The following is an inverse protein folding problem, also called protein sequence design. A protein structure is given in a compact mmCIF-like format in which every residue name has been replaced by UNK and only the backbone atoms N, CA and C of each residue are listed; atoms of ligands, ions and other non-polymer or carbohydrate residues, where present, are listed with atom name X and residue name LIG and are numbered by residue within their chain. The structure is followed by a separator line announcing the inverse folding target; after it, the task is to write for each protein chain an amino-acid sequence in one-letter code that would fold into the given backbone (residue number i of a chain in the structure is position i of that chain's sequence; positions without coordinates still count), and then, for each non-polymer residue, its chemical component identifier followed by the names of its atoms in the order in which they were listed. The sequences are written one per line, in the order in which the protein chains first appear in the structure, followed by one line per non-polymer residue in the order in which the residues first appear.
data_IF_247231439580
#
_entry.id   IF_247231439580
#
_cell.length_a   1.000
_cell.length_b   1.000
_cell.length_c   1.000
_cell.angle_alpha   90.00
_cell.angle_beta   90.00
_cell.angle_gamma   90.00
#
_symmetry.space_group_name_H-M   'P 1'
#
loop_
_entity.id
_entity.type
_entity.pdbx_description
1 polymer ?
#
# COMPACT_ATOMS: atom_id res chain seq x y z
N UNK A 1 16.76 -31.93 -24.73
CA UNK A 1 15.04 -31.85 -25.08
C UNK A 1 14.54 -32.01 -23.46
N UNK A 2 13.92 -30.77 -22.66
CA UNK A 2 13.29 -30.96 -21.58
C UNK A 2 11.76 -31.48 -21.99
N UNK A 3 11.07 -32.55 -21.29
CA UNK A 3 10.09 -32.88 -21.97
C UNK A 3 9.04 -31.79 -21.49
N UNK A 4 8.22 -31.08 -22.40
CA UNK A 4 7.29 -29.90 -21.96
C UNK A 4 5.88 -30.76 -21.14
N UNK A 5 5.85 -31.71 -21.57
CA UNK A 5 4.79 -32.88 -20.82
C UNK A 5 4.23 -32.90 -19.41
N UNK A 6 5.46 -33.00 -18.76
CA UNK A 6 5.10 -32.82 -16.96
C UNK A 6 5.15 -31.62 -16.47
N UNK A 7 3.73 -30.97 -16.64
CA UNK A 7 3.13 -30.33 -15.45
C UNK A 7 4.08 -30.55 -14.29
N UNK A 8 4.22 -29.59 -13.65
CA UNK A 8 4.68 -29.19 -12.34
C UNK A 8 3.62 -30.18 -11.32
N UNK A 9 3.77 -31.07 -10.44
CA UNK A 9 3.09 -31.45 -9.34
C UNK A 9 2.03 -30.85 -8.48
N UNK A 10 2.54 -29.44 -8.68
CA UNK A 10 1.49 -28.33 -7.92
C UNK A 10 1.61 -27.26 -8.98
N UNK A 11 0.54 -26.70 -9.55
CA UNK A 11 0.45 -25.11 -10.21
C UNK A 11 1.15 -24.44 -9.40
N UNK A 12 2.24 -23.20 -10.02
CA UNK A 12 2.39 -22.44 -9.51
C UNK A 12 1.84 -20.81 -9.24
N UNK A 13 2.50 -20.17 -8.49
CA UNK A 13 1.82 -18.93 -8.17
C UNK A 13 2.92 -18.06 -7.59
N UNK A 14 2.63 -16.61 -7.66
CA UNK A 14 4.02 -15.75 -7.98
C UNK A 14 2.93 -14.31 -6.83
N UNK A 15 3.90 -14.40 -6.22
CA UNK A 15 4.14 -13.00 -5.38
C UNK A 15 4.53 -12.18 -5.68
N UNK A 16 4.15 -11.16 -6.19
CA UNK A 16 4.70 -9.61 -6.74
C UNK A 16 4.43 -8.75 -5.42
N UNK A 17 4.96 -8.62 -4.26
CA UNK A 17 5.01 -7.95 -2.98
C UNK A 17 5.76 -7.74 -2.35
N UNK A 18 6.21 -8.33 -1.76
CA UNK A 18 7.58 -8.75 -0.33
C UNK A 18 7.94 -9.89 -0.70
N UNK A 19 9.64 -10.02 -1.10
CA UNK A 19 9.96 -11.10 -0.99
C UNK A 19 10.35 -11.68 0.35
N UNK A 20 11.34 -10.80 0.78
CA UNK A 20 11.67 -10.69 2.42
C UNK A 20 11.07 -11.11 3.36
N UNK A 21 9.58 -10.83 3.67
CA UNK A 21 8.71 -11.40 4.89
C UNK A 21 8.35 -13.10 5.08
N UNK A 22 8.77 -13.96 3.46
CA UNK A 22 8.93 -14.80 3.51
C UNK A 22 9.55 -15.85 4.20
N UNK A 23 10.56 -14.65 4.06
CA UNK A 23 11.93 -15.80 4.90
C UNK A 23 11.90 -15.55 6.49
N UNK A 24 10.88 -14.91 6.86
CA UNK A 24 11.28 -14.92 8.40
C UNK A 24 10.52 -16.26 9.37
N UNK A 25 10.72 -16.31 10.22
CA UNK A 25 10.76 -16.89 11.59
C UNK A 25 8.94 -16.09 11.23
N UNK A 26 7.86 -16.88 12.57
CA UNK A 26 6.34 -16.65 12.40
C UNK A 26 6.58 -15.61 13.99
N UNK A 27 8.02 -15.64 14.59
CA UNK A 27 7.69 -14.81 15.79
C UNK A 27 8.75 -13.50 15.72
N UNK A 28 9.54 -13.91 14.01
CA UNK A 28 10.51 -12.61 13.78
C UNK A 28 9.50 -11.02 14.15
N UNK A 29 10.08 -10.42 14.99
CA UNK A 29 9.72 -8.62 15.91
C UNK A 29 9.16 -8.03 14.20
N UNK A 30 10.04 -8.17 12.71
CA UNK A 30 9.94 -7.34 11.80
C UNK A 30 8.45 -7.61 10.91
N UNK A 31 7.68 -8.26 11.28
CA UNK A 31 6.49 -8.90 11.30
C UNK A 31 5.35 -8.12 11.64
N UNK A 32 5.91 -7.47 13.20
CA UNK A 32 4.63 -6.85 14.40
C UNK A 32 5.02 -5.32 13.71
N UNK A 33 5.57 -4.84 12.50
CA UNK A 33 5.81 -3.25 12.05
C UNK A 33 4.89 -3.15 11.12
N UNK A 34 5.34 -2.47 10.44
CA UNK A 34 3.89 -2.28 9.06
C UNK A 34 3.31 -3.75 8.60
N UNK A 35 2.16 -3.91 8.89
CA UNK A 35 1.36 -4.49 7.99
C UNK A 35 1.79 -5.85 6.93
N UNK A 36 1.96 -4.57 6.20
CA UNK A 36 2.65 -5.47 4.48
C UNK A 36 3.61 -6.68 4.91
N UNK A 37 4.24 -6.67 5.56
CA UNK A 37 5.12 -7.92 6.29
C UNK A 37 4.11 -8.92 6.61
N UNK A 38 3.25 -9.26 7.16
CA UNK A 38 2.48 -10.45 8.12
C UNK A 38 1.38 -10.29 7.04
N UNK A 39 0.91 -9.49 6.37
CA UNK A 39 -0.04 -9.57 4.96
C UNK A 39 0.54 -10.74 3.81
N UNK A 40 2.12 -10.20 3.92
CA UNK A 40 2.42 -11.09 2.94
C UNK A 40 2.54 -12.68 3.13
N UNK A 41 2.83 -12.71 4.12
CA UNK A 41 3.14 -14.29 4.80
C UNK A 41 2.02 -15.13 4.88
N UNK A 42 0.58 -14.07 4.90
CA UNK A 42 -0.75 -14.59 5.20
C UNK A 42 -1.20 -14.74 3.67
N UNK A 43 -1.09 -13.77 3.20
CA UNK A 43 -1.80 -14.13 1.31
C UNK A 43 -0.83 -15.50 1.16
N UNK A 44 0.73 -15.61 1.15
CA UNK A 44 1.81 -16.83 0.90
C UNK A 44 0.91 -17.91 1.59
N UNK A 45 0.77 -18.12 2.61
CA UNK A 45 0.41 -19.38 3.43
C UNK A 45 -0.64 -19.86 2.84
N UNK A 46 -2.14 -18.53 2.66
CA UNK A 46 -3.12 -18.80 1.81
C UNK A 46 -2.98 -19.81 0.52
N UNK A 47 -2.21 -19.22 -0.41
CA UNK A 47 -1.91 -19.75 -1.48
C UNK A 47 -1.12 -21.59 -1.77
N UNK A 48 0.05 -21.47 -0.21
CA UNK A 48 0.10 -22.75 -0.15
C UNK A 48 -0.23 -23.78 0.30
N UNK A 49 -1.44 -23.24 1.08
CA UNK A 49 -2.56 -24.34 1.75
C UNK A 49 -3.48 -25.17 0.40
N UNK A 50 -3.78 -23.90 -0.08
CA UNK A 50 -4.26 -24.79 -1.59
C UNK A 50 -3.28 -25.23 -2.64
N UNK A 51 -2.51 -25.75 -2.42
CA UNK A 51 -1.70 -26.55 -3.15
C UNK A 51 -0.42 -25.91 -4.03
N UNK A 52 -0.47 -24.95 -4.03
CA UNK A 52 0.58 -23.96 -5.21
C UNK A 52 1.79 -23.83 -5.07
N UNK A 53 2.82 -24.05 -6.08
CA UNK A 53 4.05 -23.91 -5.59
C UNK A 53 4.55 -22.39 -5.64
N UNK A 54 4.57 -21.38 -4.42
CA UNK A 54 4.89 -20.27 -4.44
C UNK A 54 6.68 -19.95 -4.84
N UNK A 55 6.27 -19.01 -5.69
CA UNK A 55 7.26 -18.05 -6.11
C UNK A 55 7.11 -16.78 -5.71
N UNK A 56 8.32 -15.62 -5.45
CA UNK A 56 7.88 -14.84 -5.17
C UNK A 56 8.93 -13.47 -5.31
N UNK A 57 8.84 -12.08 -5.80
CA UNK A 57 9.50 -11.14 -6.31
C UNK A 57 8.69 -9.92 -5.09
N UNK A 58 9.92 -8.95 -4.99
CA UNK A 58 9.66 -7.54 -4.42
C UNK A 58 8.80 -7.14 -5.54
N UNK A 59 7.72 -5.98 -5.55
CA UNK A 59 6.58 -5.66 -6.15
C UNK A 59 7.73 -4.40 -6.67
N UNK A 60 8.61 -4.32 -6.55
CA UNK A 60 9.68 -3.32 -7.75
C UNK A 60 10.46 -3.64 -8.65
N UNK A 61 10.42 -5.20 -8.42
CA UNK A 61 11.25 -6.24 -9.21
C UNK A 61 10.63 -6.60 -11.04
N UNK A 62 10.82 -5.06 -11.48
CA UNK A 62 10.93 -5.65 -12.77
C UNK A 62 11.65 -6.36 -13.83
N UNK A 63 12.53 -7.04 -13.22
CA UNK A 63 13.67 -7.33 -14.25
C UNK A 63 13.19 -9.17 -14.14
N UNK A 64 12.68 -9.45 -13.24
CA UNK A 64 12.35 -11.18 -13.15
C UNK A 64 11.52 -11.26 -14.33
N UNK A 65 12.13 -12.49 -14.67
CA UNK A 65 11.88 -13.20 -16.23
C UNK A 65 11.06 -14.44 -15.18
N UNK A 66 9.80 -15.13 -15.64
CA UNK A 66 9.05 -16.31 -15.03
C UNK A 66 10.34 -17.08 -15.66
N UNK A 67 10.24 -18.50 -15.47
CA UNK A 67 10.50 -19.59 -15.66
C UNK A 67 9.63 -20.51 -15.96
N UNK A 68 8.32 -20.48 -15.15
CA UNK A 68 7.23 -21.13 -15.52
C UNK A 68 5.88 -20.08 -15.43
N UNK A 69 5.00 -20.97 -15.92
CA UNK A 69 3.22 -20.25 -15.93
C UNK A 69 3.03 -20.16 -14.64
N UNK A 70 1.81 -19.69 -14.30
CA UNK A 70 1.47 -19.72 -12.89
C UNK A 70 -0.21 -19.72 -13.07
N UNK A 71 -0.98 -19.71 -12.23
CA UNK A 71 -2.62 -20.37 -12.04
C UNK A 71 -2.72 -18.78 -11.00
N UNK A 72 -1.41 -18.55 -10.65
CA UNK A 72 -2.00 -17.14 -9.96
C UNK A 72 -0.85 -16.30 -10.05
N UNK A 73 -0.91 -15.02 -10.01
CA UNK A 73 0.22 -13.74 -10.21
C UNK A 73 -0.57 -12.82 -8.85
N UNK A 74 -0.39 -12.28 -8.31
CA UNK A 74 -0.75 -11.74 -7.21
C UNK A 74 0.10 -10.56 -7.26
N UNK A 75 -0.26 -9.34 -7.37
CA UNK A 75 0.78 -8.08 -7.49
C UNK A 75 -0.35 -6.84 -6.98
N UNK A 76 0.74 -5.42 -6.46
CA UNK A 76 0.12 -4.92 -6.40
C UNK A 76 -0.53 -3.58 -7.84
N UNK A 77 -0.26 -3.32 -8.82
CA UNK A 77 -0.08 -2.55 -9.97
C UNK A 77 1.38 -2.79 -10.56
N UNK A 78 2.26 -3.19 -10.45
CA UNK A 78 3.91 -2.74 -11.05
C UNK A 78 4.20 -4.32 -12.18
N UNK A 79 3.37 -5.05 -11.91
CA UNK A 79 4.04 -6.58 -12.27
C UNK A 79 3.30 -7.57 -13.06
N UNK A 80 1.81 -6.75 -13.15
CA UNK A 80 0.76 -7.90 -13.54
C UNK A 80 0.41 -7.77 -14.67
N UNK A 81 0.68 -6.35 -15.59
CA UNK A 81 0.73 -5.94 -17.26
C UNK A 81 1.52 -7.09 -17.60
N UNK A 82 2.67 -7.07 -16.95
CA UNK A 82 3.60 -7.67 -17.97
C UNK A 82 3.73 -9.72 -17.57
N UNK A 83 3.28 -9.48 -16.67
CA UNK A 83 3.01 -10.82 -16.42
C UNK A 83 1.74 -11.68 -16.57
N UNK A 84 0.91 -10.72 -17.48
CA UNK A 84 -0.78 -11.07 -17.87
C UNK A 84 -0.56 -12.77 -18.21
N UNK A 85 0.13 -12.58 -19.44
CA UNK A 85 0.06 -13.44 -20.64
C UNK A 85 0.21 -15.24 -19.44
N UNK A 86 1.33 -14.87 -18.41
CA UNK A 86 1.90 -15.80 -18.02
C UNK A 86 1.27 -16.06 -16.90
N UNK A 87 -0.52 -15.96 -16.52
CA UNK A 87 -1.03 -16.22 -15.48
C UNK A 87 -2.88 -16.15 -15.54
N UNK A 88 -3.08 -17.38 -15.22
CA UNK A 88 -4.56 -17.59 -15.25
C UNK A 88 -5.12 -16.71 -14.64
N UNK A 89 -4.99 -16.74 -13.52
CA UNK A 89 -5.60 -15.86 -12.45
C UNK A 89 -4.89 -14.74 -11.81
N UNK A 90 -5.15 -12.96 -11.98
CA UNK A 90 -4.17 -11.88 -12.46
C UNK A 90 -4.98 -11.47 -11.25
N UNK A 91 -4.49 -11.37 -10.58
CA UNK A 91 -4.82 -10.92 -8.90
C UNK A 91 -4.22 -9.49 -8.36
N UNK A 92 -5.01 -8.44 -8.50
CA UNK A 92 -4.43 -6.95 -8.42
C UNK A 92 -4.98 -6.85 -6.56
N UNK A 93 -3.75 -6.57 -5.78
CA UNK A 93 -4.12 -5.92 -4.67
C UNK A 93 -4.09 -4.10 -4.66
N UNK A 94 -5.59 -4.06 -4.59
CA UNK A 94 -5.12 -1.86 -4.28
C UNK A 94 -4.86 -1.88 -2.68
N UNK A 95 -4.07 -1.06 -2.30
CA UNK A 95 -3.68 -0.88 -0.83
C UNK A 95 -4.07 0.57 -0.57
N UNK A 96 -5.03 0.88 -1.67
CA UNK A 96 -5.03 2.59 -1.40
C UNK A 96 -5.81 3.09 -2.76
N UNK A 97 -6.44 4.47 -2.53
CA UNK A 97 -7.48 4.97 -4.25
C UNK A 97 -6.36 5.28 -5.42
N UNK A 98 -7.34 5.58 -6.44
CA UNK A 98 -7.05 5.30 -7.22
C UNK A 98 -5.38 6.56 -7.69
N UNK A 99 -3.98 5.97 -8.66
CA UNK A 99 -3.27 7.13 -8.61
C UNK A 99 -3.02 8.70 -8.77
N UNK A 100 -4.47 9.07 -9.55
CA UNK A 100 -4.39 10.17 -10.00
C UNK A 100 -5.42 11.04 -9.05
N UNK A 101 -6.56 10.08 -8.67
CA UNK A 101 -7.50 11.05 -6.82
C UNK A 101 -6.15 11.48 -5.93
N UNK A 102 -5.46 10.45 -6.04
CA UNK A 102 -4.01 10.83 -5.06
C UNK A 102 -3.06 11.84 -4.79
N UNK A 103 -2.66 11.97 -6.50
CA UNK A 103 -1.79 13.15 -6.76
C UNK A 103 -2.63 14.20 -6.86
N UNK A 104 -4.21 14.20 -7.11
CA UNK A 104 -4.85 15.13 -7.40
C UNK A 104 -5.35 16.49 -6.05
N UNK A 105 -5.11 15.37 -5.13
CA UNK A 105 -5.64 15.55 -3.57
C UNK A 105 -4.37 16.52 -3.03
N UNK A 106 -3.33 15.64 -3.03
CA UNK A 106 -2.27 15.73 -2.91
C UNK A 106 -2.10 17.56 -3.25
N UNK A 107 -2.08 17.80 -4.62
CA UNK A 107 -2.08 18.94 -5.13
C UNK A 107 -2.87 20.52 -4.57
N UNK A 108 -4.27 19.81 -4.60
CA UNK A 108 -4.91 20.90 -4.12
C UNK A 108 -4.80 20.94 -2.42
N UNK A 109 -4.30 19.82 -2.02
CA UNK A 109 -3.78 20.54 -0.33
C UNK A 109 -2.89 21.43 -0.23
N UNK A 110 -1.66 21.38 -1.56
CA UNK A 110 -0.49 22.12 -1.08
C UNK A 110 -0.92 23.57 -2.08
N UNK A 111 -1.75 23.53 -2.69
CA UNK A 111 -2.50 24.95 -3.33
C UNK A 111 -3.08 25.14 -2.41
N UNK A 112 -3.84 25.09 -1.60
CA UNK A 112 -4.68 25.65 -0.35
C UNK A 112 -3.39 25.76 0.56
N UNK A 113 -2.47 25.19 1.23
CA UNK A 113 -1.11 25.75 1.71
C UNK A 113 -0.81 27.23 1.10
N UNK A 114 -0.87 26.68 0.00
CA UNK A 114 0.45 28.13 -0.55
C UNK A 114 -0.59 29.36 -0.36
N UNK A 115 -1.88 29.47 -0.60
CA UNK A 115 -2.75 30.37 -0.83
C UNK A 115 -3.03 31.05 0.63
N UNK A 116 -3.06 29.98 1.89
CA UNK A 116 -3.21 30.43 3.14
C UNK A 116 -2.10 31.29 3.64
N UNK A 117 -0.99 30.44 3.58
CA UNK A 117 0.88 30.90 3.94
C UNK A 117 1.85 31.19 3.19
N UNK A 118 1.49 31.55 1.74
CA UNK A 118 2.53 31.71 1.01
C UNK A 118 3.60 30.92 0.50
N UNK A 119 3.56 29.37 1.33
CA UNK A 119 4.95 28.63 1.37
C UNK A 119 4.44 27.90 0.08
N UNK A 120 5.24 27.13 -0.39
CA UNK A 120 5.44 25.80 -1.36
C UNK A 120 6.21 25.08 -1.07
N UNK A 121 5.30 23.85 -0.81
CA UNK A 121 6.23 22.59 -0.69
C UNK A 121 6.13 21.53 -1.76
N UNK A 122 7.16 20.54 -2.29
CA UNK A 122 7.12 19.66 -2.86
C UNK A 122 5.89 18.55 -2.75
N UNK A 123 5.50 18.07 -3.43
CA UNK A 123 4.64 17.10 -3.67
C UNK A 123 5.64 15.41 -2.96
N UNK A 124 5.01 15.05 -2.34
CA UNK A 124 5.06 13.65 -1.82
C UNK A 124 4.65 12.28 -2.34
N UNK A 125 3.88 12.29 -3.05
CA UNK A 125 3.10 11.29 -4.25
C UNK A 125 3.90 11.58 -5.74
N UNK A 126 4.47 10.89 -5.92
CA UNK A 126 5.36 10.76 -7.55
C UNK A 126 4.76 9.89 -7.86
N UNK A 127 3.63 9.85 -8.86
CA UNK A 127 3.31 9.40 -9.89
C UNK A 127 3.35 9.90 -11.43
N UNK A 128 4.24 9.70 -12.06
CA UNK A 128 4.25 9.99 -13.31
C UNK A 128 3.36 9.47 -14.23
N UNK A 129 2.93 10.03 -15.45
CA UNK A 129 1.75 9.47 -16.71
C UNK A 129 2.28 8.30 -16.97
N UNK A 130 3.74 7.56 -16.96
CA UNK A 130 3.72 5.89 -17.29
C UNK A 130 3.49 5.32 -16.25
N UNK A 131 3.65 5.52 -14.76
CA UNK A 131 3.18 5.08 -13.99
C UNK A 131 1.57 4.98 -13.74
N UNK A 132 1.07 5.94 -13.89
CA UNK A 132 -0.38 5.88 -14.23
C UNK A 132 -1.07 5.06 -15.11
N UNK A 133 -0.04 5.10 -16.64
CA UNK A 133 -0.78 4.68 -17.30
C UNK A 133 -0.23 3.03 -17.38
N UNK A 134 0.45 2.38 -16.36
CA UNK A 134 1.07 1.17 -15.80
C UNK A 134 0.14 0.59 -15.37
N UNK A 135 -0.38 1.68 -14.56
CA UNK A 135 -1.47 1.36 -13.14
C UNK A 135 -3.01 1.15 -13.87
N UNK A 136 -3.28 1.82 -14.64
CA UNK A 136 -4.25 1.45 -15.36
C UNK A 136 -4.55 0.21 -16.61
N UNK A 137 -3.12 0.04 -17.10
CA UNK A 137 -3.28 -1.05 -17.63
C UNK A 137 -3.16 -2.63 -17.05
N UNK A 138 -2.78 -2.27 -15.71
CA UNK A 138 -2.58 -3.74 -14.67
C UNK A 138 -4.22 -3.70 -14.27
N UNK A 139 -4.83 -3.01 -14.36
CA UNK A 139 -5.91 -3.00 -13.90
C UNK A 139 -7.05 -3.27 -14.73
N UNK A 140 -7.07 -3.04 -16.05
CA UNK A 140 -7.57 -4.02 -17.45
C UNK A 140 -7.18 -5.14 -17.31
N UNK A 141 -5.43 -5.99 -16.59
CA UNK A 141 -5.73 -7.21 -17.13
C UNK A 141 -6.10 -8.14 -15.91
N UNK A 142 -6.45 -6.96 -14.99
CA UNK A 142 -7.05 -7.82 -13.54
C UNK A 142 -8.17 -9.07 -13.94
N UNK A 143 -8.29 -9.94 -13.19
CA UNK A 143 -9.13 -10.90 -13.43
C UNK A 143 -9.95 -10.81 -11.79
N UNK A 144 -9.13 -10.44 -10.95
CA UNK A 144 -9.83 -10.55 -9.03
C UNK A 144 -9.00 -8.85 -8.98
N UNK A 145 -10.00 -8.26 -8.37
CA UNK A 145 -9.41 -7.06 -7.40
C UNK A 145 -9.63 -6.92 -6.31
N UNK A 146 -8.88 -6.68 -5.55
CA UNK A 146 -9.19 -6.70 -3.96
C UNK A 146 -8.68 -5.46 -3.34
N UNK A 147 -9.11 -4.84 -2.52
CA UNK A 147 -8.81 -3.65 -1.78
C UNK A 147 -8.99 -3.40 -0.67
N UNK A 148 -7.94 -2.75 -0.21
CA UNK A 148 -7.91 -2.03 1.34
C UNK A 148 -8.40 -0.60 1.42
N UNK A 149 -9.71 -0.19 2.35
CA UNK A 149 -10.31 1.13 2.52
C UNK A 149 -11.55 0.69 2.32
N UNK A 150 -11.70 1.80 2.70
CA UNK A 150 -13.75 1.92 2.66
C UNK A 150 -14.39 2.46 1.48
N UNK A 151 -15.71 3.13 1.55
CA UNK A 151 -16.41 3.56 0.82
C UNK A 151 -16.01 4.85 -0.28
N UNK A 152 -15.09 5.68 0.81
CA UNK A 152 -14.35 6.85 -0.29
C UNK A 152 -12.99 6.44 -1.10
N UNK A 153 -12.17 5.68 -0.35
CA UNK A 153 -11.29 4.72 -1.20
C UNK A 153 -11.85 4.17 -3.03
N UNK A 154 -12.81 3.69 -2.50
CA UNK A 154 -13.97 2.83 -3.50
C UNK A 154 -14.12 3.83 -4.64
N UNK A 155 -14.55 4.61 -4.02
CA UNK A 155 -15.11 5.60 -5.12
C UNK A 155 -13.97 6.54 -6.10
N UNK A 156 -12.82 6.41 -5.30
CA UNK A 156 -11.91 6.91 -6.33
C UNK A 156 -11.85 6.17 -7.49
N UNK A 157 -12.08 4.91 -7.92
CA UNK A 157 -12.51 3.64 -9.24
C UNK A 157 -13.49 4.29 -9.73
N UNK A 158 -14.63 5.05 -9.34
CA UNK A 158 -15.73 4.88 -10.28
C UNK A 158 -15.74 5.45 -11.46
N UNK A 159 -16.23 4.59 -12.29
CA UNK A 159 -16.58 4.49 -14.16
C UNK A 159 -15.46 3.57 -14.29
N UNK A 160 -14.51 3.27 -14.20
CA UNK A 160 -13.54 2.22 -14.31
C UNK A 160 -13.88 0.73 -14.72
N UNK A 161 -15.21 0.56 -14.35
CA UNK A 161 -15.84 -0.73 -14.93
C UNK A 161 -15.15 -2.45 -14.42
N UNK A 162 -14.46 -2.30 -13.64
CA UNK A 162 -13.57 -3.33 -12.70
C UNK A 162 -14.54 -3.45 -11.46
N UNK A 163 -15.06 -4.61 -11.13
CA UNK A 163 -15.62 -5.22 -9.91
C UNK A 163 -14.56 -5.29 -8.78
N UNK A 164 -14.52 -4.13 -7.34
CA UNK A 164 -13.78 -4.81 -6.77
C UNK A 164 -14.30 -4.85 -5.95
N UNK A 165 -13.44 -5.65 -4.87
CA UNK A 165 -13.82 -7.06 -3.26
C UNK A 165 -12.94 -5.76 -2.16
N UNK A 166 -13.51 -5.42 -1.39
CA UNK A 166 -13.59 -4.43 -0.53
C UNK A 166 -13.13 -5.72 1.06
N UNK A 167 -11.63 -5.34 1.12
CA UNK A 167 -11.22 -5.82 2.35
C UNK A 167 -10.85 -5.12 3.58
N UNK A 168 -12.00 -5.14 5.16
CA UNK A 168 -11.34 -4.70 6.20
C UNK A 168 -9.74 -4.42 6.30
N UNK A 169 -9.33 -3.13 6.43
CA UNK A 169 -8.13 -2.76 6.95
C UNK A 169 -7.24 -3.70 7.82
N UNK A 170 -6.33 -3.81 7.49
CA UNK A 170 -5.57 -5.36 8.34
C UNK A 170 -4.72 -4.20 9.56
N UNK A 171 -4.40 -4.91 11.10
CA UNK A 171 -4.32 -4.25 11.65
C UNK A 171 -2.65 -4.69 12.36
N UNK A 172 -1.50 -4.67 12.41
CA UNK A 172 -0.15 -5.11 13.37
C UNK A 172 -0.93 -5.55 14.50
N UNK A 173 -0.27 -6.57 15.01
CA UNK A 173 -0.89 -7.14 16.21
C UNK A 173 0.10 -6.22 17.10
N UNK A 174 -0.40 -5.45 17.85
CA UNK A 174 0.05 -4.67 19.16
C UNK A 174 -0.27 -5.32 20.39
N UNK A 175 0.92 -5.21 21.28
CA UNK A 175 0.46 -5.85 22.72
C UNK A 175 -0.66 -4.63 23.73
N UNK A 176 -1.35 -5.10 23.98
CA UNK A 176 -2.13 -4.21 24.84
C UNK A 176 -1.24 -4.14 25.90
N UNK A 177 -1.45 -3.05 26.04
CA UNK A 177 -0.74 -1.93 26.98
C UNK A 177 -1.50 -1.03 27.77
N UNK A 178 -1.90 -1.23 29.60
CA UNK A 178 -2.48 -0.74 30.25
C UNK A 178 -2.42 0.78 29.75
N UNK A 179 -3.22 1.66 30.16
CA UNK A 179 -3.56 3.25 30.06
C UNK A 179 -2.64 3.61 31.13
N UNK A 180 -1.38 4.02 30.87
CA UNK A 180 -0.49 4.96 31.97
C UNK A 180 -1.50 5.93 32.93
N UNK A 181 -1.48 6.07 34.06
CA UNK A 181 -2.64 6.77 34.78
C UNK A 181 -2.10 8.45 34.48
N UNK A 182 -0.95 8.58 33.54
CA UNK A 182 -0.69 10.05 33.28
C UNK A 182 -1.56 10.71 31.84
N UNK A 183 -2.72 10.12 31.89
CA UNK A 183 -3.07 11.02 30.88
C UNK A 183 -3.66 12.19 31.13
N UNK A 184 -3.20 13.39 30.38
CA UNK A 184 -4.06 14.45 30.34
C UNK A 184 -4.56 14.96 29.17
N UNK A 185 -5.94 15.32 29.70
CA UNK A 185 -7.04 15.77 29.11
C UNK A 185 -7.00 16.94 28.19
N UNK A 186 -5.92 17.24 27.83
CA UNK A 186 -5.69 18.34 26.21
C UNK A 186 -4.47 17.85 25.44
N UNK A 187 -4.40 16.55 25.32
CA UNK A 187 -3.22 16.38 24.91
C UNK A 187 -3.53 15.40 23.78
N UNK A 188 -3.41 15.84 22.62
CA UNK A 188 -3.78 14.88 21.22
C UNK A 188 -2.31 14.42 20.61
N UNK A 189 -2.34 13.75 19.78
CA UNK A 189 -1.96 12.43 18.66
C UNK A 189 -2.13 13.21 17.39
N UNK A 190 -1.39 13.43 16.59
CA UNK A 190 -0.98 13.49 15.07
C UNK A 190 -0.19 12.31 15.13
N UNK A 191 -0.44 11.01 13.98
CA UNK A 191 0.30 9.81 13.78
C UNK A 191 0.05 9.44 12.64
N UNK A 192 0.89 10.17 11.99
CA UNK A 192 1.18 9.85 9.95
C UNK A 192 2.51 9.09 9.42
N UNK A 193 2.39 8.07 8.38
CA UNK A 193 3.87 8.61 7.60
C UNK A 193 3.93 9.06 7.02
N UNK A 194 4.85 9.45 5.89
CA UNK A 194 4.91 10.82 4.98
C UNK A 194 3.58 11.52 4.46
N UNK A 195 3.96 12.53 3.74
CA UNK A 195 2.97 13.26 3.34
C UNK A 195 2.15 13.66 4.38
N UNK A 196 2.86 15.12 4.94
CA UNK A 196 2.35 15.31 6.40
C UNK A 196 1.36 16.73 6.00
N UNK A 197 1.14 17.34 4.76
CA UNK A 197 0.13 18.47 4.38
C UNK A 197 -0.76 17.72 4.13
N UNK A 198 -0.68 16.38 2.90
CA UNK A 198 -1.66 15.97 2.28
C UNK A 198 -2.80 15.09 3.19
N UNK A 199 -1.68 14.87 4.79
CA UNK A 199 -2.71 14.21 6.15
C UNK A 199 -3.23 15.39 6.72
N UNK A 200 -2.86 16.44 6.43
CA UNK A 200 -3.10 17.70 7.27
C UNK A 200 -2.59 18.07 8.72
N UNK A 201 -1.19 17.56 8.66
CA UNK A 201 -0.62 18.19 9.58
C UNK A 201 -0.49 19.73 9.73
N UNK A 202 -0.30 20.38 8.33
CA UNK A 202 -0.42 21.45 8.54
C UNK A 202 -1.73 22.72 9.34
N UNK A 203 -2.78 21.77 8.35
CA UNK A 203 -4.10 22.20 9.75
C UNK A 203 -4.14 22.27 10.88
N UNK A 204 -3.56 21.13 11.23
CA UNK A 204 -3.23 20.71 13.02
C UNK A 204 -2.40 21.96 13.44
N UNK A 205 -1.60 21.76 12.87
CA UNK A 205 -0.50 23.04 13.87
C UNK A 205 -1.18 24.24 13.20
N UNK A 206 -2.04 25.02 12.60
CA UNK A 206 -2.84 25.63 12.58
C UNK A 206 -3.77 26.35 13.75
N UNK A 207 -4.03 24.92 14.07
CA UNK A 207 -5.39 25.36 14.76
C UNK A 207 -4.92 25.10 16.42
N UNK A 208 -3.18 24.41 16.76
CA UNK A 208 -3.10 24.61 18.14
C UNK A 208 -2.20 25.68 18.35
N UNK A 209 -1.42 26.18 17.41
CA UNK A 209 -0.66 27.55 17.18
C UNK A 209 -1.99 28.42 17.98
N UNK A 210 -3.55 28.56 17.83
CA UNK A 210 -4.06 29.02 18.41
C UNK A 210 -4.63 29.23 19.75
N UNK A 211 -4.31 27.52 19.85
CA UNK A 211 -4.97 27.11 21.47
C UNK A 211 -3.67 26.53 22.03
N UNK A 212 -2.63 27.42 22.88
CA UNK A 212 -1.57 27.10 23.50
C UNK A 212 -1.98 26.05 24.92
N UNK A 213 -3.03 25.99 24.98
CA UNK A 213 -3.78 25.68 26.28
C UNK A 213 -3.61 23.56 26.02
N UNK A 214 -3.48 23.59 24.77
CA UNK A 214 -3.19 22.33 24.21
C UNK A 214 -1.97 21.47 23.62
N UNK A 215 -1.86 20.43 24.28
CA UNK A 215 -0.38 19.79 23.24
C UNK A 215 -1.01 18.87 22.29
N UNK A 216 -0.04 18.63 21.22
CA UNK A 216 0.18 18.04 19.94
C UNK A 216 0.88 17.52 20.25
N UNK A 217 1.43 16.17 20.31
CA UNK A 217 2.43 15.27 19.86
C UNK A 217 2.41 14.77 18.18
N UNK A 218 3.18 15.12 17.78
CA UNK A 218 3.25 14.84 16.05
C UNK A 218 4.54 13.71 16.09
N UNK A 219 3.83 12.26 15.62
CA UNK A 219 4.94 11.11 15.27
C UNK A 219 4.64 10.70 14.11
N UNK A 220 5.77 10.56 13.17
CA UNK A 220 5.74 10.78 11.82
C UNK A 220 7.19 10.75 11.16
N UNK A 221 7.37 10.63 9.75
CA UNK A 221 9.15 10.71 9.21
C UNK A 221 8.60 12.33 8.82
N UNK A 222 7.17 13.22 9.40
CA UNK A 222 7.36 14.61 8.78
C UNK A 222 8.98 15.36 9.05
N UNK A 223 10.15 15.13 9.80
CA UNK A 223 11.19 15.66 9.81
C UNK A 223 11.75 15.51 8.61
N UNK A 224 11.99 14.39 7.99
CA UNK A 224 12.15 13.89 6.74
C UNK A 224 12.13 14.78 5.54
N UNK A 225 10.68 15.64 5.73
CA UNK A 225 10.18 16.47 4.53
C UNK A 225 10.63 18.22 5.13
N UNK A 226 12.30 18.04 4.66
CA UNK A 226 12.80 19.14 4.87
C UNK A 226 12.18 20.76 4.30
N UNK A 227 11.61 20.93 3.22
CA UNK A 227 10.92 21.68 3.14
C UNK A 227 9.57 22.30 3.80
N UNK A 228 9.02 21.37 5.37
CA UNK A 228 8.12 21.42 6.16
C UNK A 228 8.72 22.66 7.45
N UNK A 229 10.18 22.24 7.69
CA UNK A 229 10.90 22.92 8.74
C UNK A 229 11.06 24.28 9.11
#
# INVERSE_FOLDING_TARGET
MLDATRRPQSPGALLSYLAAPLGFAADDPRLAGHTNAWECTAVARSVRERGYALDAIDWSDDAFAPRREYGVVFDLHRNLERLAERAEIRWMHLTGGHPRFAYAAERARLDALAARRGVRLAPRRSFDEADVARFDRSLAHATVVTMLGDAVTQSTYDGIGVRIERMAVTASPVTPRARDDDFHDRTFLWFAGSGAVHKGLDRVLEVFARHPELTLHCVGPYEAERDIA
#
